data_IF_497052209466
#
_entry.id   IF_497052209466
#
_cell.length_a   1.000
_cell.length_b   1.000
_cell.length_c   1.000
_cell.angle_alpha   90.00
_cell.angle_beta   90.00
_cell.angle_gamma   90.00
#
_symmetry.space_group_name_H-M   'P 1'
#
loop_
_entity.id
_entity.type
_entity.pdbx_description
1 polymer ?
#
# COMPACT_ATOMS: atom_id res chain seq x y z
N UNK A 1 13.02 12.21 14.34
CA UNK A 1 13.60 11.22 13.65
C UNK A 1 12.32 10.01 12.97
N UNK A 2 12.01 10.93 11.67
CA UNK A 2 11.05 10.81 10.79
C UNK A 2 11.29 8.91 10.42
N UNK A 3 10.56 8.22 10.36
CA UNK A 3 10.61 6.47 10.43
C UNK A 3 10.22 6.33 8.67
N UNK A 4 11.09 5.94 8.03
CA UNK A 4 10.98 5.92 6.66
C UNK A 4 9.43 5.03 6.29
N UNK A 5 9.35 4.29 6.64
CA UNK A 5 8.45 3.36 6.80
C UNK A 5 6.41 4.47 7.18
N UNK A 6 6.86 5.61 8.00
CA UNK A 6 5.57 6.62 8.36
C UNK A 6 5.03 7.10 6.61
N UNK A 7 6.39 7.02 5.62
CA UNK A 7 6.16 8.05 4.44
C UNK A 7 5.50 7.33 3.39
N UNK A 8 4.79 6.59 3.88
CA UNK A 8 4.29 5.53 2.58
C UNK A 8 2.73 5.74 3.10
N UNK A 9 2.28 6.40 4.50
CA UNK A 9 0.76 6.17 4.56
C UNK A 9 -0.14 6.91 3.74
N UNK A 10 -1.34 6.47 3.45
CA UNK A 10 -2.03 7.73 2.64
C UNK A 10 -1.08 7.77 1.25
N UNK A 11 -0.46 6.88 0.54
CA UNK A 11 -0.04 7.48 -1.00
C UNK A 11 -0.65 6.58 -1.74
N UNK A 12 -1.50 7.34 -2.67
CA UNK A 12 -1.73 6.34 -3.92
C UNK A 12 -0.97 5.56 -4.74
N UNK A 13 -1.78 4.23 -5.06
CA UNK A 13 -1.19 2.97 -5.50
C UNK A 13 -1.59 3.01 -6.88
N UNK A 14 -1.13 2.94 -7.53
CA UNK A 14 -1.62 2.85 -9.38
C UNK A 14 -0.85 1.94 -10.14
N UNK A 15 -1.69 0.95 -10.67
CA UNK A 15 -1.25 0.03 -11.84
C UNK A 15 -0.75 0.70 -12.96
N UNK A 16 0.91 0.54 -13.11
CA UNK A 16 1.10 1.14 -14.24
C UNK A 16 1.21 0.30 -15.85
N UNK A 17 0.71 -0.94 -15.93
CA UNK A 17 0.18 -1.33 -17.12
C UNK A 17 -0.98 -0.61 -17.92
N UNK A 18 -2.04 -0.17 -16.57
CA UNK A 18 -3.41 -0.10 -17.40
C UNK A 18 -4.09 1.18 -16.68
N UNK A 19 -3.05 2.13 -15.56
CA UNK A 19 -2.95 3.78 -14.88
C UNK A 19 -4.48 3.09 -14.38
N UNK A 20 -4.47 2.27 -13.85
CA UNK A 20 -5.72 2.07 -12.76
C UNK A 20 -4.96 2.19 -11.57
N UNK A 21 -6.10 3.16 -10.47
CA UNK A 21 -6.04 3.30 -9.17
C UNK A 21 -6.19 2.42 -8.91
N UNK A 22 -5.63 1.70 -7.58
CA UNK A 22 -5.11 0.26 -6.93
C UNK A 22 -6.25 0.57 -4.96
N UNK A 23 -5.44 2.23 -5.11
CA UNK A 23 -6.08 2.03 -3.59
C UNK A 23 -5.35 3.39 -2.76
N UNK A 24 -4.60 3.26 -1.75
CA UNK A 24 -3.97 4.13 -0.75
C UNK A 24 -3.21 2.85 -0.08
N UNK A 25 -2.25 3.05 0.23
CA UNK A 25 -1.22 2.57 1.31
C UNK A 25 -1.58 2.43 2.51
N UNK A 26 -2.23 1.59 3.22
CA UNK A 26 -2.49 1.53 4.80
C UNK A 26 -1.58 0.71 5.75
N UNK A 27 -0.90 0.19 5.39
CA UNK A 27 0.14 -0.51 6.03
C UNK A 27 1.17 -1.01 5.41
N UNK A 28 2.21 -1.51 5.80
CA UNK A 28 3.40 -2.13 5.29
C UNK A 28 3.95 -3.66 6.15
N UNK A 29 4.79 -4.52 5.14
CA UNK A 29 5.55 -5.55 5.82
C UNK A 29 6.69 -5.27 5.62
N UNK A 30 7.67 -5.63 6.80
CA UNK A 30 8.71 -5.53 6.86
C UNK A 30 9.30 -6.91 7.53
N UNK A 31 10.48 -7.45 6.96
CA UNK A 31 11.56 -8.11 7.29
C UNK A 31 12.14 -7.87 8.62
N UNK A 32 11.88 -8.73 9.82
CA UNK A 32 11.80 -8.23 11.37
C UNK A 32 13.33 -8.42 11.51
N UNK A 33 14.72 -9.69 10.60
CA UNK A 33 15.84 -9.43 10.85
C UNK A 33 16.82 -7.91 9.87
N UNK A 34 16.24 -7.42 9.27
CA UNK A 34 16.91 -6.34 8.22
C UNK A 34 16.20 -5.42 8.26
N UNK A 35 14.75 -5.51 8.75
CA UNK A 35 13.98 -3.94 8.71
C UNK A 35 13.54 -3.53 7.39
N UNK A 36 13.93 -4.27 6.24
CA UNK A 36 13.53 -3.75 5.13
C UNK A 36 11.45 -4.15 4.81
N UNK A 37 11.59 -3.01 4.01
CA UNK A 37 10.22 -3.29 3.61
C UNK A 37 9.68 -4.07 2.37
N UNK A 38 9.06 -5.20 2.48
CA UNK A 38 9.11 -6.36 1.34
C UNK A 38 7.82 -6.35 0.56
N UNK A 39 6.80 -5.69 1.47
CA UNK A 39 5.34 -5.15 0.50
C UNK A 39 4.54 -4.04 1.30
N UNK A 40 3.51 -3.65 0.17
CA UNK A 40 2.56 -2.80 1.00
C UNK A 40 1.54 -3.20 0.76
N UNK A 41 0.52 -2.85 2.34
CA UNK A 41 -1.16 -3.24 1.65
C UNK A 41 -1.87 -2.47 1.78
N UNK A 42 -2.40 -2.80 0.19
CA UNK A 42 -3.20 -1.86 0.01
C UNK A 42 -4.55 -2.24 -0.52
N UNK A 43 -6.16 -1.59 0.27
CA UNK A 43 -7.03 -2.22 0.14
C UNK A 43 -7.50 -2.60 -1.63
N UNK A 44 -7.75 -3.81 -1.91
CA UNK A 44 -8.18 -3.84 -3.09
C UNK A 44 -9.63 -2.96 -3.60
N UNK A 45 -10.32 -2.45 -5.02
CA UNK A 45 -11.38 -1.89 -5.07
C UNK A 45 -12.57 -2.55 -4.41
N UNK A 46 -13.12 -2.30 -3.61
CA UNK A 46 -14.33 -2.64 -3.05
C UNK A 46 -15.05 -3.04 -4.10
N UNK A 47 -15.37 -4.34 -3.76
CA UNK A 47 -16.48 -4.75 -4.94
C UNK A 47 -17.39 -4.73 -3.98
N UNK A 48 -18.44 -3.92 -4.42
CA UNK A 48 -19.45 -3.23 -3.76
C UNK A 48 -20.57 -4.09 -4.11
N UNK A 49 -20.38 -5.02 -3.89
CA UNK A 49 -21.67 -6.06 -4.29
C UNK A 49 -22.83 -5.09 -3.97
N UNK A 50 -24.08 -4.66 -4.88
CA UNK A 50 -25.04 -3.97 -4.92
C UNK A 50 -25.92 -4.69 -3.96
N UNK A 51 -25.96 -4.53 -3.28
CA UNK A 51 -26.87 -4.47 -2.26
C UNK A 51 -28.40 -3.95 -2.65
#
# INVERSE_FOLDING_TARGET
>A
MTGKGLDFKHKEVVNINNGKRLGYVQDVCADLNTGAITSIIVPGESKLASM
#
